data_IF_607871385014
#
_entry.id   IF_607871385014
#
_cell.length_a   1.000
_cell.length_b   1.000
_cell.length_c   1.000
_cell.angle_alpha   90.00
_cell.angle_beta   90.00
_cell.angle_gamma   90.00
#
_symmetry.space_group_name_H-M   'P 1'
#
loop_
_entity.id
_entity.type
_entity.pdbx_description
1 polymer ?
#
# COMPACT_ATOMS: atom_id res chain seq x y z
N UNK A 1 15.49 8.77 10.87
CA UNK A 1 13.91 8.26 10.83
C UNK A 1 13.36 8.87 9.40
N UNK A 2 12.80 8.07 8.87
CA UNK A 2 12.33 8.03 7.05
C UNK A 2 10.27 7.99 8.05
N UNK A 3 9.77 9.39 7.13
CA UNK A 3 8.41 9.16 7.25
C UNK A 3 7.26 9.65 8.86
N UNK A 4 7.11 10.81 8.55
CA UNK A 4 6.22 11.38 9.55
C UNK A 4 6.02 11.88 11.35
N UNK A 5 7.39 11.12 11.55
CA UNK A 5 7.78 11.50 13.09
C UNK A 5 8.20 12.56 13.41
N UNK A 6 7.68 13.68 12.57
CA UNK A 6 8.11 14.85 12.86
C UNK A 6 6.94 15.59 13.24
N UNK A 7 5.66 15.06 12.89
CA UNK A 7 4.04 15.50 13.36
C UNK A 7 3.80 14.58 14.74
N UNK A 8 3.82 15.56 16.31
CA UNK A 8 3.57 14.82 17.30
C UNK A 8 2.80 13.66 17.41
N UNK A 9 1.49 13.77 16.64
CA UNK A 9 0.21 12.75 16.21
C UNK A 9 0.50 11.99 15.52
N UNK A 10 1.56 10.92 14.86
CA UNK A 10 1.82 10.38 14.07
C UNK A 10 2.99 9.13 14.58
N UNK A 11 3.48 9.51 16.07
CA UNK A 11 4.79 8.92 16.09
C UNK A 11 3.85 7.04 16.80
N UNK A 12 2.61 6.99 16.99
CA UNK A 12 2.29 6.04 17.62
C UNK A 12 1.10 5.24 16.83
N UNK A 13 0.67 5.97 16.27
CA UNK A 13 -0.82 5.58 15.97
C UNK A 13 -0.81 5.19 14.26
N UNK A 14 -0.82 3.90 14.20
CA UNK A 14 -0.69 2.95 13.02
C UNK A 14 -1.66 3.35 11.90
N UNK A 15 -3.06 3.38 12.36
CA UNK A 15 -3.87 3.85 11.68
C UNK A 15 -3.85 5.19 10.90
N UNK A 16 -3.57 6.33 11.54
CA UNK A 16 -3.33 6.99 11.43
C UNK A 16 -2.04 7.41 10.23
N UNK A 17 -1.10 6.94 10.51
CA UNK A 17 0.04 6.28 9.82
C UNK A 17 -0.12 5.78 8.32
N UNK A 18 -1.14 4.33 8.64
CA UNK A 18 -1.70 4.16 7.61
C UNK A 18 -2.67 4.76 6.71
N UNK A 19 -3.64 5.42 7.08
CA UNK A 19 -4.28 5.98 6.32
C UNK A 19 -3.59 7.56 4.96
N UNK A 20 -2.24 7.71 5.89
CA UNK A 20 -1.56 9.00 5.50
C UNK A 20 -0.97 8.22 4.51
N UNK A 21 -0.24 7.32 4.03
CA UNK A 21 0.14 6.14 3.34
C UNK A 21 -0.30 5.91 2.36
N UNK A 22 -1.94 5.38 2.78
CA UNK A 22 -2.84 5.45 1.22
C UNK A 22 -3.42 6.74 0.85
N UNK A 23 -3.37 7.57 1.51
CA UNK A 23 -3.78 8.97 1.02
C UNK A 23 -2.63 9.48 -0.15
N UNK A 24 -1.52 9.39 0.09
CA UNK A 24 -0.60 9.23 -0.61
C UNK A 24 -0.10 8.35 -2.03
N UNK A 25 -0.81 7.31 -1.44
CA UNK A 25 -0.20 6.58 -2.77
C UNK A 25 -1.45 6.66 -3.70
N UNK A 26 -2.89 6.90 -3.04
CA UNK A 26 -4.14 7.30 -4.14
C UNK A 26 -3.72 8.12 -4.90
N UNK A 27 -2.81 9.41 -4.51
CA UNK A 27 -2.47 10.42 -5.68
C UNK A 27 -1.71 9.82 -6.28
N UNK A 28 -0.49 9.17 -5.88
CA UNK A 28 0.52 8.77 -6.82
C UNK A 28 -0.11 7.54 -7.81
N UNK A 29 -0.84 6.86 -7.62
CA UNK A 29 -1.96 5.99 -8.12
C UNK A 29 -2.65 6.55 -9.46
N UNK A 30 -3.16 7.69 -9.02
CA UNK A 30 -3.80 8.07 -10.35
C UNK A 30 -2.45 9.13 -11.10
N UNK A 31 -2.08 9.27 -10.57
CA UNK A 31 -0.81 10.12 -11.96
C UNK A 31 0.37 8.83 -12.53
N UNK A 32 0.03 7.46 -12.06
CA UNK A 32 0.38 6.60 -12.43
C UNK A 32 -0.57 6.02 -13.72
N UNK A 33 -1.49 6.16 -13.57
CA UNK A 33 -2.61 6.36 -14.57
C UNK A 33 -2.79 6.58 -15.50
N UNK A 34 -2.78 8.23 -15.28
CA UNK A 34 -3.07 9.27 -16.22
C UNK A 34 -1.60 9.13 -17.08
N UNK A 35 -0.42 8.95 -17.03
CA UNK A 35 0.77 8.70 -17.54
C UNK A 35 0.37 7.45 -18.52
N UNK A 36 -0.08 6.66 -17.27
CA UNK A 36 -0.08 5.37 -18.75
C UNK A 36 -1.25 5.29 -19.52
N UNK A 37 -2.42 5.81 -19.52
CA UNK A 37 -2.88 6.31 -20.43
C UNK A 37 -2.51 7.17 -21.70
N UNK A 38 -1.52 8.17 -21.53
CA UNK A 38 -0.89 8.59 -22.11
C UNK A 38 -0.54 7.53 -23.36
N UNK A 39 0.20 6.82 -23.13
CA UNK A 39 0.86 5.34 -23.86
C UNK A 39 0.10 4.34 -24.18
N UNK A 40 -1.57 4.50 -24.14
CA UNK A 40 -2.55 3.63 -24.11
C UNK A 40 -2.76 2.49 -23.27
N UNK A 41 -1.78 2.28 -22.19
CA UNK A 41 -2.22 1.43 -21.35
C UNK A 41 -3.05 1.27 -20.28
N UNK A 42 -4.06 -0.12 -20.45
CA UNK A 42 -5.26 0.08 -19.39
C UNK A 42 -5.32 -0.24 -18.45
N UNK A 43 -5.67 0.26 -16.93
CA UNK A 43 -5.24 -0.85 -16.23
C UNK A 43 -6.36 -2.07 -15.93
N UNK A 44 -7.18 -2.38 -17.09
CA UNK A 44 -8.13 -3.12 -16.60
C UNK A 44 -9.20 -3.00 -15.37
N UNK A 45 -10.34 -4.02 -15.51
CA UNK A 45 -11.35 -4.04 -14.22
C UNK A 45 -11.64 -5.10 -13.73
N UNK A 46 -11.41 -5.85 -12.36
CA UNK A 46 -11.31 -6.99 -12.00
C UNK A 46 -13.19 -7.59 -11.76
N UNK A 47 -13.88 -6.16 -11.98
CA UNK A 47 -15.23 -6.58 -11.63
C UNK A 47 -16.14 -7.26 -12.15
N UNK A 48 -17.05 -7.76 -11.70
CA UNK A 48 -18.13 -8.71 -11.93
C UNK A 48 -18.70 -8.38 -12.50
N UNK A 49 -20.39 -8.59 -12.80
CA UNK A 49 -21.66 -7.99 -13.47
C UNK A 49 -22.50 -7.94 -11.76
N UNK A 50 -21.95 -8.25 -11.01
CA UNK A 50 -22.75 -8.34 -9.79
C UNK A 50 -22.07 -7.50 -8.52
N UNK A 51 -22.41 -6.12 -8.47
CA UNK A 51 -22.09 -5.48 -7.41
C UNK A 51 -21.93 -5.07 -6.18
N UNK A 52 -22.62 -6.31 -5.34
CA UNK A 52 -22.31 -7.02 -4.72
C UNK A 52 -21.51 -8.12 -3.97
N UNK A 53 -21.51 -8.58 -4.63
CA UNK A 53 -20.00 -9.87 -5.11
C UNK A 53 -19.13 -9.24 -5.39
N UNK A 54 -19.05 -8.39 -6.08
CA UNK A 54 -17.56 -7.25 -6.34
C UNK A 54 -16.77 -6.66 -4.95
N UNK A 55 -17.82 -6.09 -4.41
CA UNK A 55 -17.36 -5.53 -3.14
C UNK A 55 -17.43 -7.03 -2.49
N UNK A 56 -17.60 -7.79 -2.04
CA UNK A 56 -17.35 -8.63 -1.28
C UNK A 56 -15.92 -9.34 -1.74
N UNK A 57 -15.96 -9.52 -2.92
CA UNK A 57 -14.48 -10.11 -3.58
C UNK A 57 -13.53 -9.01 -3.28
N UNK A 58 -13.51 -7.82 -3.54
CA UNK A 58 -12.20 -6.77 -3.24
C UNK A 58 -12.10 -6.19 -1.83
N UNK A 59 -13.27 -6.54 -1.10
CA UNK A 59 -12.85 -6.21 0.42
C UNK A 59 -12.48 -7.81 1.08
N UNK A 60 -12.36 -8.57 0.95
CA UNK A 60 -12.40 -9.99 1.58
C UNK A 60 -10.67 -9.89 0.88
N UNK A 61 -10.24 -9.70 -0.44
CA UNK A 61 -8.67 -10.11 -0.98
C UNK A 61 -7.46 -9.48 -0.19
N UNK A 62 -7.62 -8.73 0.59
CA UNK A 62 -6.35 -8.13 1.40
C UNK A 62 -6.31 -9.36 2.59
N UNK A 63 -7.53 -10.08 2.98
CA UNK A 63 -7.07 -11.37 3.93
C UNK A 63 -6.29 -11.88 3.67
N UNK A 64 -6.63 -12.42 1.88
CA UNK A 64 -5.73 -13.43 1.69
C UNK A 64 -4.56 -13.05 1.04
N UNK A 65 -3.85 -12.07 0.18
CA UNK A 65 -2.86 -11.85 -0.15
C UNK A 65 -2.09 -11.24 0.61
N UNK A 66 -2.46 -10.69 1.89
CA UNK A 66 -1.46 -10.08 2.66
C UNK A 66 -0.67 -11.19 3.27
N UNK A 67 -1.45 -12.60 3.75
CA UNK A 67 -0.93 -13.95 4.15
C UNK A 67 0.39 -14.31 3.37
N UNK A 68 -0.19 -14.14 2.11
CA UNK A 68 0.70 -15.17 1.15
C UNK A 68 1.61 -13.85 0.77
N UNK A 69 2.08 -12.51 0.16
CA UNK A 69 2.80 -12.12 0.18
C UNK A 69 3.23 -11.21 1.37
N UNK A 70 2.97 -10.97 2.49
CA UNK A 70 3.68 -10.40 3.44
C UNK A 70 4.29 -11.48 4.68
N UNK A 71 3.19 -12.65 4.54
CA UNK A 71 3.97 -13.55 5.59
C UNK A 71 4.86 -14.31 5.14
N UNK A 72 4.49 -14.75 4.15
CA UNK A 72 4.98 -16.15 3.36
C UNK A 72 6.17 -15.41 2.74
N UNK A 73 5.71 -15.04 1.49
CA UNK A 73 7.17 -14.04 0.73
C UNK A 73 7.77 -12.67 1.36
N UNK A 74 7.84 -12.38 2.36
CA UNK A 74 8.45 -11.28 3.40
C UNK A 74 8.85 -11.71 4.90
N UNK A 75 7.61 -11.85 5.41
CA UNK A 75 7.77 -12.38 7.11
C UNK A 75 8.59 -13.31 7.10
N UNK A 76 8.79 -14.78 6.54
CA UNK A 76 9.10 -15.71 6.74
C UNK A 76 11.12 -15.53 6.20
N UNK A 77 10.57 -15.14 4.66
CA UNK A 77 12.38 -14.66 4.19
C UNK A 77 13.63 -14.22 5.40
N UNK A 78 12.44 -12.76 5.75
CA UNK A 78 13.53 -11.74 6.91
C UNK A 78 13.46 -12.64 7.62
N UNK A 79 12.66 -13.10 8.53
CA UNK A 79 12.49 -14.22 9.67
C UNK A 79 13.90 -15.14 9.73
N UNK A 80 13.92 -15.91 8.88
CA UNK A 80 15.25 -17.07 8.52
C UNK A 80 16.41 -16.41 8.45
N UNK A 81 16.64 -15.11 7.74
CA UNK A 81 17.49 -14.15 7.18
C UNK A 81 18.27 -13.55 8.65
N UNK A 82 16.91 -12.93 9.41
CA UNK A 82 18.09 -12.08 10.52
C UNK A 82 17.47 -12.43 11.86
N UNK A 83 16.95 -13.72 11.92
CA UNK A 83 16.40 -13.86 13.59
C UNK A 83 16.99 -15.26 13.93
N UNK A 84 18.17 -15.44 14.50
CA UNK A 84 18.79 -16.66 14.80
C UNK A 84 17.54 -17.61 15.63
N UNK A 85 18.45 -18.94 15.08
CA UNK A 85 16.97 -20.20 15.50
C UNK A 85 17.47 -20.50 17.23
N UNK A 86 16.25 -20.80 17.56
CA UNK A 86 16.08 -20.95 19.03
C UNK A 86 15.01 -19.75 20.07
N UNK A 87 15.04 -18.41 19.63
CA UNK A 87 14.87 -17.35 19.99
C UNK A 87 13.27 -17.24 20.47
N UNK A 88 12.78 -18.03 19.65
CA UNK A 88 10.98 -18.38 19.88
C UNK A 88 10.32 -16.70 19.39
N UNK A 89 11.05 -16.37 18.17
CA UNK A 89 10.62 -14.96 17.82
C UNK A 89 9.48 -15.06 16.55
N UNK A 90 9.62 -16.30 16.23
CA UNK A 90 8.39 -16.63 14.67
C UNK A 90 7.27 -15.64 14.66
N UNK A 91 6.52 -16.34 15.80
CA UNK A 91 5.04 -15.26 15.37
C UNK A 91 5.38 -13.90 15.76
N UNK A 92 6.04 -13.14 16.47
CA UNK A 92 6.02 -11.82 16.55
C UNK A 92 6.60 -11.38 15.53
N UNK A 93 7.89 -11.92 14.75
CA UNK A 93 8.71 -11.74 13.63
C UNK A 93 7.84 -11.00 12.45
N UNK A 94 6.64 -12.59 11.90
CA UNK A 94 5.93 -12.48 11.22
C UNK A 94 4.62 -11.33 11.57
N UNK A 95 4.32 -11.04 12.55
CA UNK A 95 3.59 -10.14 13.04
C UNK A 95 4.31 -8.65 12.24
N UNK A 96 5.43 -8.70 13.06
CA UNK A 96 6.25 -7.10 13.23
C UNK A 96 7.46 -7.41 13.06
N UNK A 97 8.20 -7.46 11.54
CA UNK A 97 9.54 -7.67 11.72
C UNK A 97 10.47 -6.77 12.25
N UNK A 98 10.15 -5.62 11.91
CA UNK A 98 11.08 -4.84 12.44
C UNK A 98 11.31 -4.86 13.76
N UNK A 99 10.53 -5.03 14.43
CA UNK A 99 10.85 -5.19 16.19
C UNK A 99 11.93 -5.91 16.53
N UNK A 100 11.38 -7.12 16.07
CA UNK A 100 12.69 -8.32 16.03
C UNK A 100 13.95 -8.15 15.33
N UNK A 101 14.18 -8.22 14.10
CA UNK A 101 15.61 -7.66 13.32
C UNK A 101 16.19 -6.92 14.44
N UNK A 102 17.54 -7.03 14.38
CA UNK A 102 18.64 -6.77 15.45
C UNK A 102 19.01 -5.45 15.01
N UNK A 103 19.20 -4.32 16.01
CA UNK A 103 19.24 -3.15 15.64
C UNK A 103 20.77 -2.63 15.01
N UNK A 104 21.63 -3.35 14.80
CA UNK A 104 23.48 -3.71 14.36
C UNK A 104 22.44 -3.84 12.31
N UNK A 105 22.11 -2.42 12.15
CA UNK A 105 21.68 -2.34 10.40
C UNK A 105 23.04 -1.77 9.87
N UNK A 106 24.00 -2.66 9.45
CA UNK A 106 25.15 -3.01 8.83
C UNK A 106 24.43 -2.06 7.32
N UNK A 107 25.40 -1.81 6.41
CA UNK A 107 24.69 -1.40 4.99
C UNK A 107 24.10 -2.83 4.38
N UNK A 108 24.51 -4.03 4.56
CA UNK A 108 24.19 -5.20 3.45
C UNK A 108 22.97 -5.41 4.24
N UNK A 109 22.46 -5.43 5.61
CA UNK A 109 20.93 -5.41 6.36
C UNK A 109 19.93 -4.60 5.67
N UNK A 110 20.49 -3.64 5.66
CA UNK A 110 19.70 -2.58 5.10
C UNK A 110 19.46 -2.83 3.44
N UNK A 111 20.32 -3.11 2.84
CA UNK A 111 20.36 -3.71 1.43
C UNK A 111 19.59 -4.81 1.21
N UNK A 112 19.30 -6.19 2.12
CA UNK A 112 19.11 -7.42 1.99
C UNK A 112 17.29 -6.85 1.85
N UNK A 113 17.08 -6.14 3.10
CA UNK A 113 15.49 -6.09 3.28
C UNK A 113 15.21 -5.21 1.89
N UNK A 114 15.73 -3.75 1.80
CA UNK A 114 15.29 -3.21 0.24
C UNK A 114 14.95 -4.23 -0.99
N UNK A 115 15.98 -5.01 -1.67
CA UNK A 115 15.81 -6.18 -1.63
C UNK A 115 15.06 -7.14 -2.05
N UNK A 116 14.82 -7.56 -0.52
CA UNK A 116 13.04 -8.42 -0.34
C UNK A 116 12.09 -7.62 -0.82
N UNK A 117 11.85 -6.42 0.08
CA UNK A 117 10.73 -5.97 -0.14
C UNK A 117 10.47 -5.20 -1.92
N UNK A 118 11.49 -5.19 -3.03
CA UNK A 118 11.14 -4.94 -4.12
C UNK A 118 10.62 -6.21 -4.83
N UNK A 119 11.39 -7.39 -4.30
CA UNK A 119 11.09 -8.54 -5.20
C UNK A 119 9.66 -8.68 -4.88
N UNK A 120 9.43 -8.77 -3.77
CA UNK A 120 8.02 -8.85 -3.36
C UNK A 120 6.83 -8.04 -3.58
N UNK A 121 7.24 -7.09 -3.52
CA UNK A 121 6.78 -5.88 -4.58
C UNK A 121 6.64 -5.86 -5.79
N UNK A 122 7.76 -6.84 -6.77
CA UNK A 122 7.51 -6.98 -8.34
C UNK A 122 6.72 -7.90 -8.26
N UNK A 123 7.03 -8.84 -7.66
CA UNK A 123 5.72 -10.27 -7.45
C UNK A 123 4.73 -9.90 -6.87
N UNK A 124 3.92 -8.99 -6.30
CA UNK A 124 2.67 -8.71 -6.13
C UNK A 124 2.19 -7.89 -7.37
N UNK A 125 2.85 -6.98 -7.90
CA UNK A 125 2.48 -6.13 -8.93
C UNK A 125 2.24 -7.34 -10.50
N UNK A 126 3.20 -8.15 -10.60
CA UNK A 126 3.21 -9.40 -11.76
C UNK A 126 1.73 -10.30 -11.71
N UNK A 127 1.74 -10.61 -10.34
CA UNK A 127 0.31 -11.44 -9.70
C UNK A 127 -0.75 -10.85 -10.61
N UNK A 128 -0.59 -9.44 -10.10
CA UNK A 128 -2.23 -8.91 -10.01
C UNK A 128 -3.05 -9.04 -11.77
N UNK A 129 -1.69 -9.01 -13.14
CA UNK A 129 -2.01 -9.68 -14.29
C UNK A 129 -2.27 -10.41 -14.74
N UNK A 130 -1.33 -11.53 -14.07
CA UNK A 130 -0.70 -13.35 -14.31
C UNK A 130 -1.83 -13.76 -14.07
N UNK A 131 -2.31 -13.44 -12.60
CA UNK A 131 -3.58 -14.29 -11.87
C UNK A 131 -4.58 -13.85 -11.54
N UNK A 132 -4.79 -12.18 -12.02
CA UNK A 132 -5.89 -11.70 -12.14
C UNK A 132 -6.67 -11.88 -12.71
N UNK A 133 -8.30 -11.30 -12.55
CA UNK A 133 -9.17 -11.62 -13.16
C UNK A 133 -10.20 -10.42 -13.86
N UNK A 134 -9.35 -9.96 -14.18
CA UNK A 134 -9.72 -9.00 -15.34
C UNK A 134 -8.58 -7.16 -15.37
N UNK A 135 -7.79 -7.91 -14.52
CA UNK A 135 -6.67 -6.26 -15.11
C UNK A 135 -5.39 -6.04 -15.94
N UNK A 136 -5.27 -5.65 -16.54
CA UNK A 136 -4.45 -5.33 -17.67
C UNK A 136 -3.11 -4.58 -17.38
N UNK A 137 -2.34 -5.11 -18.17
CA UNK A 137 -0.72 -4.49 -18.50
C UNK A 137 -0.51 -2.88 -17.27
N UNK A 138 -1.17 -2.27 -17.62
CA UNK A 138 -0.85 -0.79 -17.01
C UNK A 138 -1.03 -0.82 -15.53
N UNK A 139 -1.83 -2.41 -14.98
CA UNK A 139 -2.21 -2.59 -13.27
C UNK A 139 -0.86 -2.78 -12.60
N UNK A 140 -0.15 -3.20 -13.29
CA UNK A 140 1.92 -4.21 -12.74
C UNK A 140 1.83 -2.89 -12.12
N UNK A 141 3.00 -1.28 -12.84
CA UNK A 141 3.35 -0.64 -12.15
C UNK A 141 2.72 -0.32 -10.99
N UNK A 142 1.31 0.47 -11.21
CA UNK A 142 0.29 1.00 -10.11
C UNK A 142 0.11 -0.21 -8.91
N UNK A 143 0.15 -1.40 -8.66
CA UNK A 143 -0.38 -2.26 -7.32
C UNK A 143 1.47 -2.47 -7.26
N UNK A 144 2.48 -2.52 -8.31
CA UNK A 144 3.55 -2.57 -7.87
C UNK A 144 4.41 -1.79 -6.37
N UNK A 145 3.96 -0.23 -6.74
CA UNK A 145 3.73 0.67 -6.13
C UNK A 145 3.29 0.51 -4.65
N UNK A 146 2.12 -0.07 -4.81
CA UNK A 146 0.98 -0.89 -3.79
C UNK A 146 1.78 -1.18 -2.95
N UNK A 147 2.26 -2.58 -3.63
CA UNK A 147 3.74 -3.56 -3.16
C UNK A 147 4.45 -2.96 -2.46
N UNK A 148 5.05 -1.63 -2.79
CA UNK A 148 6.27 -1.19 -1.99
C UNK A 148 5.87 -0.97 -1.02
N UNK A 149 5.08 0.17 -0.71
CA UNK A 149 3.59 0.88 0.48
C UNK A 149 3.63 -0.26 1.49
N UNK A 150 2.98 -1.41 0.97
CA UNK A 150 2.73 -2.39 1.93
C UNK A 150 3.78 -2.86 2.77
N UNK A 151 4.30 -3.22 1.73
CA UNK A 151 5.88 -4.05 2.20
C UNK A 151 6.60 -3.18 3.66
N UNK A 152 6.61 -2.15 3.20
CA UNK A 152 7.02 -1.17 3.61
C UNK A 152 6.18 -1.13 4.97
N UNK A 153 5.05 -1.05 5.33
CA UNK A 153 4.03 -0.72 6.14
C UNK A 153 3.90 -2.17 7.23
N UNK A 154 4.36 -3.09 6.76
CA UNK A 154 4.68 -4.76 7.07
C UNK A 154 5.85 -4.36 7.71
N UNK A 155 6.94 -4.29 7.09
CA UNK A 155 8.14 -4.37 7.75
C UNK A 155 7.96 -3.30 9.31
N UNK A 156 7.57 -2.02 9.49
CA UNK A 156 7.90 -1.05 9.90
C UNK A 156 7.06 -0.85 10.75
N UNK A 157 5.81 -1.54 10.59
CA UNK A 157 4.85 -1.41 11.57
C UNK A 157 3.92 -2.29 11.96
N UNK A 158 3.39 -3.13 11.40
CA UNK A 158 2.52 -4.12 11.65
C UNK A 158 1.90 -4.99 10.45
N UNK A 159 1.76 -6.43 10.62
CA UNK A 159 0.97 -7.33 9.92
C UNK A 159 -0.44 -6.47 9.40
N UNK A 160 -1.36 -6.15 10.74
CA UNK A 160 -2.24 -5.14 10.64
C UNK A 160 -2.54 -3.98 9.22
N UNK A 161 -1.09 -3.28 10.11
CA UNK A 161 -1.18 -2.08 9.25
C UNK A 161 -1.06 -2.21 8.01
N UNK A 162 -0.75 -3.37 7.32
CA UNK A 162 -0.57 -3.97 5.82
C UNK A 162 -1.95 -3.91 4.99
N UNK A 163 -2.65 -4.76 5.88
CA UNK A 163 -4.03 -5.41 5.57
C UNK A 163 -4.77 -4.21 5.50
N UNK A 164 -4.51 -3.34 6.77
CA UNK A 164 -5.79 -1.92 6.65
C UNK A 164 -5.46 -1.52 5.36
N UNK A 165 -3.92 -0.69 5.35
CA UNK A 165 -3.47 -0.17 3.85
C UNK A 165 -4.64 -1.26 2.72
N UNK A 166 -4.10 -2.35 2.65
CA UNK A 166 -4.61 -3.02 1.40
C UNK A 166 -6.16 -2.81 1.61
N UNK A 167 -6.57 -3.04 2.15
CA UNK A 167 -8.22 -2.82 2.90
C UNK A 167 -8.68 -1.79 2.89
N UNK A 168 -8.55 -0.41 2.78
CA UNK A 168 -9.05 0.77 2.63
C UNK A 168 -8.74 1.06 1.09
N UNK A 169 -7.66 0.96 0.44
CA UNK A 169 -7.62 0.61 -0.68
C UNK A 169 -8.58 0.12 -1.96
N UNK A 170 -8.97 -0.75 -1.57
CA UNK A 170 -9.89 -1.76 -2.57
C UNK A 170 -11.69 -1.26 -1.99
N UNK A 171 -11.60 -1.26 -0.46
CA UNK A 171 -13.26 -0.84 0.33
C UNK A 171 -13.82 0.50 0.17
N UNK A 172 -12.63 1.77 0.32
CA UNK A 172 -13.12 3.19 -0.07
C UNK A 172 -14.04 3.74 -0.86
N UNK A 173 -13.62 3.21 -1.83
CA UNK A 173 -14.27 3.90 -3.33
C UNK A 173 -15.61 3.28 -3.42
N UNK A 174 -14.75 1.67 -3.27
CA UNK A 174 -16.07 0.86 -3.80
C UNK A 174 -17.44 0.99 -3.01
N UNK A 175 -17.25 0.81 -1.59
CA UNK A 175 -18.26 1.22 -0.93
C UNK A 175 -18.76 2.85 -1.23
N UNK A 176 -18.48 3.70 -1.38
CA UNK A 176 -18.95 5.19 -1.88
C UNK A 176 -19.62 5.24 -3.32
N UNK A 177 -19.08 4.23 -4.14
CA UNK A 177 -19.47 3.70 -5.36
C UNK A 177 -20.85 2.99 -5.84
N UNK A 178 -21.09 2.18 -4.74
CA UNK A 178 -22.08 1.31 -3.98
C UNK A 178 -23.23 2.53 -3.38
N UNK A 179 -22.64 2.78 -2.84
CA UNK A 179 -24.07 3.61 -1.86
C UNK A 179 -24.37 5.04 -2.73
N UNK A 180 -23.33 5.05 -3.96
CA UNK A 180 -24.07 6.27 -4.61
C UNK A 180 -25.02 5.69 -5.66
N UNK A 181 -24.79 4.38 -6.32
CA UNK A 181 -25.54 3.67 -7.05
C UNK A 181 -26.71 3.16 -5.88
N UNK A 182 -26.76 3.21 -4.69
CA UNK A 182 -28.36 2.47 -4.45
C UNK A 182 -29.08 3.83 -4.71
N UNK A 183 -28.56 5.00 -3.62
CA UNK A 183 -29.81 6.70 -3.49
C UNK A 183 -29.80 7.19 -4.67
N UNK A 184 -28.82 7.01 -5.66
CA UNK A 184 -28.74 8.03 -6.30
C UNK A 184 -29.02 7.51 -8.13
N UNK A 185 -28.98 6.31 -8.01
CA UNK A 185 -29.10 5.38 -9.25
C UNK A 185 -27.61 5.65 -10.49
N UNK A 186 -26.58 6.60 -10.14
CA UNK A 186 -25.60 6.59 -10.61
C UNK A 186 -24.83 5.32 -11.11
N UNK A 187 -24.01 5.08 -12.08
CA UNK A 187 -23.44 3.77 -12.74
C UNK A 187 -22.33 3.41 -11.42
N UNK A 188 -22.34 2.38 -10.61
CA UNK A 188 -21.48 1.62 -9.57
C UNK A 188 -19.89 1.53 -9.86
N UNK A 189 -19.85 1.65 -11.11
CA UNK A 189 -18.46 1.64 -11.88
C UNK A 189 -17.62 2.45 -13.25
N UNK A 190 -18.36 3.51 -12.33
CA UNK A 190 -17.77 4.78 -13.17
C UNK A 190 -17.57 6.40 -12.49
N UNK A 191 -16.60 6.41 -11.92
CA UNK A 191 -16.27 7.54 -10.87
C UNK A 191 -16.80 9.18 -11.31
N UNK A 192 -16.58 9.33 -12.43
CA UNK A 192 -17.14 10.98 -13.03
C UNK A 192 -18.72 11.01 -12.38
N UNK A 193 -19.37 9.83 -12.83
CA UNK A 193 -21.00 9.90 -12.39
C UNK A 193 -21.63 9.92 -11.07
N UNK A 194 -20.20 9.46 -9.60
CA UNK A 194 -20.67 9.90 -8.83
C UNK A 194 -20.26 11.09 -7.40
N UNK A 195 -21.26 11.54 -7.22
CA UNK A 195 -20.65 12.85 -6.83
C UNK A 195 -20.29 12.80 -5.03
N UNK A 196 -20.63 11.56 -4.43
CA UNK A 196 -20.15 11.24 -3.21
C UNK A 196 -18.46 10.25 -3.28
N UNK A 197 -18.50 9.73 -4.34
CA UNK A 197 -16.92 8.85 -4.43
C UNK A 197 -15.76 10.13 -4.84
N UNK A 198 -16.76 10.65 -5.83
CA UNK A 198 -16.06 12.08 -6.00
C UNK A 198 -15.74 13.25 -4.87
N UNK A 199 -16.40 13.43 -4.16
CA UNK A 199 -15.71 14.39 -2.79
C UNK A 199 -15.25 13.19 -1.86
N UNK A 200 -15.34 11.91 -2.08
CA UNK A 200 -14.14 11.26 -0.86
C UNK A 200 -13.09 10.99 -1.77
N UNK A 201 -12.64 11.49 -2.85
CA UNK A 201 -11.64 11.29 -3.92
C UNK A 201 -11.08 12.51 -3.48
N UNK A 202 -11.72 13.92 -3.81
CA UNK A 202 -11.07 15.36 -3.56
C UNK A 202 -10.35 15.36 -2.09
N UNK A 203 -11.31 14.69 -1.11
CA UNK A 203 -10.48 14.65 0.52
C UNK A 203 -9.24 13.73 0.47
N UNK A 204 -9.65 12.60 -0.42
CA UNK A 204 -7.94 12.13 -0.16
C UNK A 204 -6.81 12.19 -1.14
N UNK A 205 -7.40 13.20 -2.11
CA UNK A 205 -5.87 13.92 -2.73
C UNK A 205 -5.41 14.85 -2.20
N UNK A 206 -6.60 15.65 -1.41
CA UNK A 206 -6.02 16.97 -0.54
C UNK A 206 -5.10 16.43 0.21
N UNK A 207 -5.21 15.32 1.16
CA UNK A 207 -4.10 14.61 2.42
C UNK A 207 -3.22 13.95 1.91
N UNK A 208 -3.58 13.28 0.50
CA UNK A 208 -2.38 12.95 0.19
C UNK A 208 -1.39 13.61 -0.68
N UNK A 209 -1.83 15.07 -1.38
CA UNK A 209 -0.68 15.96 -1.38
C UNK A 209 0.10 16.78 -0.27
N UNK A 210 -0.60 16.99 1.20
CA UNK A 210 -0.26 17.86 1.95
C UNK A 210 1.03 16.85 2.31
N UNK A 211 0.50 15.48 2.63
CA UNK A 211 1.61 14.12 3.12
C UNK A 211 2.39 14.07 2.46
N UNK A 212 2.77 13.87 1.07
CA UNK A 212 3.60 13.79 -0.17
C UNK A 212 4.68 15.23 0.11
N UNK A 213 4.32 16.05 0.44
CA UNK A 213 5.15 17.59 0.44
C UNK A 213 5.59 17.64 1.60
N UNK A 214 5.53 16.71 2.38
CA UNK A 214 5.65 16.99 4.17
C UNK A 214 6.47 15.58 4.13
N UNK A 215 6.81 14.81 3.08
CA UNK A 215 7.99 13.81 3.20
C UNK A 215 8.95 14.20 2.20
N UNK A 216 8.52 14.88 0.84
CA UNK A 216 9.44 15.10 0.43
C UNK A 216 10.33 16.64 1.35
N UNK A 217 9.45 17.10 1.55
CA UNK A 217 10.25 18.75 2.85
C UNK A 217 11.50 17.88 3.54
N UNK A 218 10.89 16.82 4.32
CA UNK A 218 11.68 16.11 5.29
C UNK A 218 13.03 15.10 4.78
N UNK A 219 12.77 14.63 3.38
CA UNK A 219 14.19 14.14 2.51
C UNK A 219 14.99 14.89 2.21
N UNK A 220 14.49 15.98 1.62
CA UNK A 220 15.47 17.07 1.40
C UNK A 220 16.05 17.78 2.43
N UNK A 221 15.39 18.19 3.42
CA UNK A 221 16.18 18.58 4.80
C UNK A 221 17.14 17.34 5.33
N UNK A 222 16.78 15.97 5.09
CA UNK A 222 17.99 15.24 5.98
C UNK A 222 19.31 15.01 4.99
N UNK A 223 19.14 15.68 3.57
CA UNK A 223 19.58 15.59 2.60
C UNK A 223 20.43 16.34 2.73
N UNK A 224 20.33 17.82 2.80
CA UNK A 224 20.70 18.92 3.09
C UNK A 224 21.74 19.07 4.28
N UNK A 225 21.67 18.69 5.89
CA UNK A 225 21.67 18.40 6.68
C UNK A 225 23.02 17.49 6.52
N UNK A 226 23.15 16.30 6.35
CA UNK A 226 23.95 15.37 6.11
C UNK A 226 25.06 15.58 4.58
N UNK A 227 24.74 16.70 3.93
CA UNK A 227 26.03 17.36 3.05
C UNK A 227 26.46 18.28 3.82
N UNK A 228 26.21 19.07 4.53
CA UNK A 228 26.68 19.79 5.61
C UNK A 228 27.76 19.52 6.60
N UNK A 229 27.47 18.21 7.26
CA UNK A 229 28.25 17.58 8.19
C UNK A 229 30.14 16.84 7.31
#
# INVERSE_FOLDING_TARGET
MIGLEAIKVQRNNYLAITISWFSGYFVLSILIDVIQQLFGFKLGNPLTANPILSFFYLSAAPLNEEIFFRVLLLGIPLFLLFIPSGKGLFLSTLNHPYKNIPYKKGKYTTLAIAIIIALNSLAFGLTHVIFGGGYEIGKITQAGLGGVIIAWLYYRYSLSSAITFHWISNYVFFAYSIFGYFLFKTPWNAESDNLFLAIISVVFIVMGVIFLYRLLEQLITKYLTKSKM
#
